data_IF_550778131221
#
_entry.id   IF_550778131221
#
_cell.length_a   1.000
_cell.length_b   1.000
_cell.length_c   1.000
_cell.angle_alpha   90.00
_cell.angle_beta   90.00
_cell.angle_gamma   90.00
#
_symmetry.space_group_name_H-M   'P 1'
#
loop_
_entity.id
_entity.type
_entity.pdbx_description
1 polymer ?
#
# COMPACT_ATOMS: atom_id res chain seq x y z
N UNK A 1 9.01 -7.05 -5.73
CA UNK A 1 8.86 -5.40 -5.67
C UNK A 1 10.46 -5.16 -5.24
N UNK A 2 11.06 -4.19 -5.85
CA UNK A 2 12.73 -3.89 -5.79
C UNK A 2 12.52 -2.86 -4.47
N UNK A 3 11.58 -2.61 -3.89
CA UNK A 3 11.16 -1.70 -2.98
C UNK A 3 11.63 -2.03 -1.60
N UNK A 4 11.91 -2.99 -1.42
CA UNK A 4 12.67 -3.37 0.48
C UNK A 4 13.72 -3.82 0.06
N UNK A 5 14.64 -3.63 -0.59
CA UNK A 5 16.55 -3.84 -0.70
C UNK A 5 17.06 -3.36 0.68
N UNK A 6 16.50 -2.54 1.16
CA UNK A 6 17.58 -1.85 2.56
C UNK A 6 17.82 -2.89 3.85
N UNK A 7 17.18 -3.89 3.58
CA UNK A 7 16.86 -4.68 4.99
C UNK A 7 17.75 -6.04 4.41
N UNK A 8 18.88 -6.71 4.58
CA UNK A 8 19.34 -8.04 4.27
C UNK A 8 18.71 -9.08 5.15
N UNK A 9 17.63 -8.80 6.09
CA UNK A 9 16.98 -9.97 6.61
C UNK A 9 15.88 -10.10 5.88
N UNK A 10 15.35 -9.21 5.36
CA UNK A 10 14.00 -8.83 4.56
C UNK A 10 14.16 -9.75 3.11
N UNK A 11 15.42 -9.59 2.61
CA UNK A 11 15.94 -9.94 1.41
C UNK A 11 16.07 -11.29 1.58
N UNK A 12 16.31 -12.01 2.73
CA UNK A 12 16.99 -13.19 2.99
C UNK A 12 15.72 -14.45 3.01
N UNK A 13 14.98 -13.38 4.39
CA UNK A 13 14.05 -14.65 4.77
C UNK A 13 12.20 -13.75 4.35
N UNK A 14 12.37 -12.83 3.81
CA UNK A 14 10.77 -11.72 4.16
C UNK A 14 10.65 -10.85 4.97
N UNK A 15 9.59 -10.09 5.34
CA UNK A 15 9.34 -9.44 6.34
C UNK A 15 8.51 -10.25 7.49
N UNK A 16 9.25 -10.26 8.67
CA UNK A 16 8.62 -10.57 9.93
C UNK A 16 7.65 -9.31 10.98
N UNK A 17 6.34 -9.16 11.26
CA UNK A 17 6.00 -7.66 10.86
C UNK A 17 5.90 -8.46 13.13
N UNK A 18 5.78 -10.06 13.41
CA UNK A 18 5.78 -10.27 14.38
C UNK A 18 4.15 -10.71 15.48
N UNK A 19 3.41 -9.88 14.16
CA UNK A 19 1.82 -10.01 14.42
C UNK A 19 1.20 -11.39 14.87
N UNK A 20 0.52 -11.81 16.23
CA UNK A 20 0.26 -12.86 16.12
C UNK A 20 -1.06 -13.32 15.13
N UNK A 21 -1.12 -14.51 14.90
CA UNK A 21 -1.78 -15.21 13.36
C UNK A 21 -2.95 -15.71 13.85
N UNK A 22 -4.01 -15.06 13.06
CA UNK A 22 -5.56 -16.22 13.34
C UNK A 22 -5.28 -17.47 13.70
N UNK A 23 -5.86 -17.62 14.62
CA UNK A 23 -6.32 -19.14 14.84
C UNK A 23 -7.78 -19.25 14.37
N UNK A 24 -8.13 -19.36 13.24
CA UNK A 24 -9.48 -19.14 12.25
C UNK A 24 -10.18 -20.30 12.61
N UNK A 25 -9.92 -21.69 12.97
CA UNK A 25 -10.25 -23.24 13.79
C UNK A 25 -11.15 -22.33 14.62
N UNK A 26 -10.38 -22.14 15.50
CA UNK A 26 -10.80 -21.22 16.87
C UNK A 26 -12.13 -20.69 16.92
N UNK A 27 -11.87 -19.84 16.00
CA UNK A 27 -12.73 -18.13 15.80
C UNK A 27 -13.87 -18.95 15.12
N UNK A 28 -13.99 -19.71 14.35
CA UNK A 28 -15.07 -20.28 13.77
C UNK A 28 -16.19 -20.98 14.59
N UNK A 29 -15.43 -21.47 16.00
CA UNK A 29 -16.49 -22.02 17.37
C UNK A 29 -17.33 -21.07 17.83
N UNK A 30 -16.83 -20.03 17.43
CA UNK A 30 -17.90 -18.81 18.16
C UNK A 30 -18.03 -17.87 16.80
N UNK A 31 -18.81 -18.43 16.06
CA UNK A 31 -18.79 -17.12 14.43
C UNK A 31 -18.45 -16.00 14.61
N UNK A 32 -17.35 -16.19 14.45
CA UNK A 32 -16.24 -15.00 14.35
C UNK A 32 -16.43 -13.92 15.31
N UNK A 33 -16.58 -14.00 16.56
CA UNK A 33 -17.38 -13.30 17.39
C UNK A 33 -16.22 -11.91 17.57
N UNK A 34 -15.25 -12.04 17.79
CA UNK A 34 -14.04 -11.51 17.62
C UNK A 34 -13.82 -10.06 16.30
N UNK A 35 -13.89 -10.92 15.18
CA UNK A 35 -14.32 -9.86 13.74
C UNK A 35 -15.61 -8.71 13.71
N UNK A 36 -16.29 -10.20 14.62
CA UNK A 36 -17.90 -8.71 14.72
C UNK A 36 -17.96 -7.75 15.33
N UNK A 37 -16.76 -8.10 16.30
CA UNK A 37 -17.18 -7.14 17.80
C UNK A 37 -16.13 -5.41 17.43
N UNK A 38 -15.27 -6.25 16.45
CA UNK A 38 -14.29 -5.25 16.24
C UNK A 38 -14.41 -4.32 14.55
N UNK A 39 -15.37 -5.12 13.95
CA UNK A 39 -15.97 -4.35 12.98
C UNK A 39 -17.07 -3.78 13.46
N UNK A 40 -17.95 -4.08 14.49
CA UNK A 40 -19.17 -3.04 15.22
C UNK A 40 -18.16 -2.08 15.76
N UNK A 41 -17.48 -2.43 16.72
CA UNK A 41 -16.51 -0.69 16.75
C UNK A 41 -16.09 0.22 15.91
N UNK A 42 -15.40 -0.60 14.74
CA UNK A 42 -15.21 0.06 13.80
C UNK A 42 -16.25 1.23 13.16
N UNK A 43 -16.92 0.73 12.77
CA UNK A 43 -18.21 1.57 12.53
C UNK A 43 -19.21 2.11 13.26
N UNK A 44 -18.88 2.47 13.93
CA UNK A 44 -19.44 3.25 14.98
C UNK A 44 -19.05 4.77 14.97
N UNK A 45 -18.03 4.71 14.39
CA UNK A 45 -16.81 5.72 14.44
C UNK A 45 -16.85 6.72 12.36
N UNK A 46 -16.68 5.36 11.87
CA UNK A 46 -16.10 5.56 10.64
C UNK A 46 -17.52 4.80 9.54
N UNK A 47 -17.98 5.62 8.62
CA UNK A 47 -18.47 5.50 7.49
C UNK A 47 -17.76 4.92 6.18
N UNK A 48 -16.48 4.63 6.29
CA UNK A 48 -15.45 3.50 5.87
C UNK A 48 -14.39 3.01 6.52
N UNK A 49 -13.70 2.24 6.10
CA UNK A 49 -12.87 1.38 6.54
C UNK A 49 -11.91 0.65 5.95
N UNK A 50 -10.66 1.22 6.06
CA UNK A 50 -9.47 -0.04 5.19
C UNK A 50 -8.97 -1.57 6.47
N UNK A 51 -9.01 -2.25 5.64
CA UNK A 51 -8.52 -3.42 5.83
C UNK A 51 -7.04 -3.43 5.70
N UNK A 52 -6.00 -2.97 6.25
CA UNK A 52 -4.83 -3.50 6.05
C UNK A 52 -4.10 -4.76 5.69
N UNK A 53 -3.48 -5.45 4.83
CA UNK A 53 -2.86 -6.62 4.31
C UNK A 53 -4.05 -7.51 4.57
N UNK A 54 -5.16 -7.16 3.33
CA UNK A 54 -6.60 -8.41 3.44
C UNK A 54 -6.25 -9.26 2.76
N UNK A 55 -5.04 -9.88 2.16
CA UNK A 55 -4.87 -11.05 1.66
C UNK A 55 -4.47 -11.79 2.99
N UNK A 56 -4.24 -11.38 4.31
CA UNK A 56 -4.57 -12.00 5.50
C UNK A 56 -5.87 -12.73 5.56
N UNK A 57 -6.53 -12.63 5.19
CA UNK A 57 -7.62 -13.18 5.21
C UNK A 57 -7.76 -14.68 4.60
N UNK A 58 -6.73 -14.75 3.70
CA UNK A 58 -7.06 -16.04 2.69
C UNK A 58 -5.79 -16.96 3.09
N UNK A 59 -4.35 -16.11 3.02
CA UNK A 59 -3.04 -16.52 3.64
C UNK A 59 -2.30 -15.66 4.32
N UNK A 60 -1.19 -16.18 4.85
CA UNK A 60 -0.60 -15.26 5.84
C UNK A 60 0.73 -15.95 5.58
N UNK A 61 1.73 -15.17 5.60
CA UNK A 61 3.11 -15.25 5.39
C UNK A 61 3.96 -15.51 6.62
N UNK A 62 4.28 -16.80 7.30
CA UNK A 62 4.23 -16.89 8.93
C UNK A 62 5.71 -17.43 8.96
N UNK A 63 6.68 -16.79 10.29
CA UNK A 63 7.63 -17.07 10.90
C UNK A 63 7.76 -17.54 11.99
N UNK A 64 8.51 -19.36 12.35
CA UNK A 64 8.52 -19.83 13.72
C UNK A 64 9.17 -19.43 14.55
N UNK A 65 9.69 -18.00 14.53
CA UNK A 65 10.50 -17.28 15.57
C UNK A 65 9.69 -15.67 15.52
N UNK A 66 9.90 -14.84 16.67
CA UNK A 66 9.83 -13.60 16.63
C UNK A 66 10.31 -12.94 16.37
N UNK A 67 9.91 -11.28 15.86
CA UNK A 67 11.24 -10.64 15.12
C UNK A 67 12.56 -10.24 15.93
N UNK A 68 12.08 -10.29 17.47
CA UNK A 68 13.55 -10.45 18.26
C UNK A 68 14.58 -10.88 18.13
N UNK A 69 14.28 -12.10 17.60
CA UNK A 69 15.31 -13.26 16.69
C UNK A 69 16.12 -12.91 15.34
N UNK A 70 15.43 -12.25 14.43
CA UNK A 70 15.72 -12.13 13.02
C UNK A 70 17.13 -11.80 13.34
N UNK A 71 17.91 -11.58 14.37
CA UNK A 71 19.65 -10.98 13.89
C UNK A 71 20.23 -12.65 14.49
N UNK A 72 19.30 -13.58 15.45
CA UNK A 72 19.96 -14.61 15.17
C UNK A 72 19.70 -15.78 14.23
N UNK A 73 18.94 -15.62 13.19
CA UNK A 73 18.38 -16.57 11.88
C UNK A 73 19.21 -15.66 10.95
N UNK A 74 18.97 -14.16 10.73
CA UNK A 74 20.30 -13.74 9.18
C UNK A 74 21.37 -14.23 9.03
N UNK A 75 22.18 -14.91 10.07
CA UNK A 75 23.67 -15.42 8.90
C UNK A 75 23.35 -17.32 8.83
N UNK A 76 22.39 -17.59 9.50
CA UNK A 76 22.20 -19.22 9.44
C UNK A 76 21.59 -19.50 7.84
N UNK A 77 21.82 -20.11 7.41
CA UNK A 77 21.55 -21.44 6.49
C UNK A 77 20.26 -21.70 6.34
N UNK A 78 19.44 -22.15 5.02
CA UNK A 78 18.53 -23.04 5.65
C UNK A 78 17.97 -23.64 6.28
N UNK A 79 19.54 -24.97 5.71
CA UNK A 79 19.53 -26.04 6.76
C UNK A 79 19.84 -25.95 8.50
N UNK A 80 20.56 -24.85 8.53
CA UNK A 80 20.71 -24.46 10.31
C UNK A 80 19.63 -23.43 10.79
N UNK A 81 18.75 -22.83 9.63
CA UNK A 81 17.68 -22.62 10.48
C UNK A 81 16.43 -23.73 10.42
N UNK A 82 16.59 -24.40 9.91
CA UNK A 82 15.43 -25.73 9.96
C UNK A 82 15.86 -26.48 11.37
N UNK A 83 17.19 -27.03 11.80
CA UNK A 83 17.38 -27.58 12.75
C UNK A 83 16.92 -26.56 14.38
N UNK A 84 17.39 -25.24 13.91
CA UNK A 84 17.02 -24.24 15.08
C UNK A 84 15.19 -24.59 15.44
N UNK A 85 14.23 -24.43 14.13
CA UNK A 85 13.34 -24.15 14.30
C UNK A 85 12.27 -25.79 15.06
N UNK A 86 13.07 -27.11 14.21
CA UNK A 86 12.22 -27.96 14.33
C UNK A 86 11.61 -28.09 13.20
N UNK A 87 12.42 -28.17 11.69
CA UNK A 87 12.56 -28.24 10.63
C UNK A 87 10.99 -27.39 9.85
N UNK A 88 10.69 -26.08 10.88
CA UNK A 88 9.85 -25.28 9.86
C UNK A 88 10.74 -24.21 9.12
N UNK A 89 10.88 -23.68 8.13
CA UNK A 89 10.62 -22.42 7.35
C UNK A 89 9.36 -21.48 7.50
N UNK A 90 9.99 -20.37 7.14
CA UNK A 90 8.67 -19.08 6.85
C UNK A 90 7.96 -19.70 6.06
N UNK A 91 6.80 -19.65 5.82
CA UNK A 91 5.84 -20.46 5.11
C UNK A 91 4.34 -19.45 5.11
N UNK A 92 3.56 -19.90 3.83
CA UNK A 92 2.13 -19.56 4.31
C UNK A 92 1.28 -20.49 4.88
N UNK A 93 0.86 -19.56 5.75
CA UNK A 93 -0.25 -20.25 6.77
C UNK A 93 -1.59 -19.65 6.43
N UNK A 94 -2.94 -20.60 6.16
CA UNK A 94 -2.58 -22.20 6.29
C UNK A 94 -1.99 -23.06 5.37
N UNK A 95 -2.48 -22.33 4.16
CA UNK A 95 -1.89 -23.27 2.52
C UNK A 95 -0.80 -22.28 1.61
N UNK A 96 -0.14 -23.01 1.52
CA UNK A 96 0.75 -22.04 0.25
C UNK A 96 -0.61 -21.96 -1.36
N UNK A 97 -0.39 -20.93 -2.24
CA UNK A 97 -0.82 -21.23 -3.47
C UNK A 97 -0.07 -22.19 -4.49
N UNK A 98 0.30 -23.09 -4.03
CA UNK A 98 1.15 -23.79 -5.40
C UNK A 98 0.11 -24.74 -6.18
N UNK A 99 -1.02 -25.28 -6.02
CA UNK A 99 -1.80 -26.29 -6.23
C UNK A 99 -3.06 -25.66 -6.25
N UNK A 100 -4.00 -25.64 -7.45
CA UNK A 100 -5.30 -25.14 -7.57
C UNK A 100 -6.35 -25.52 -6.37
N UNK A 101 -5.91 -26.85 -6.04
CA UNK A 101 -6.83 -26.86 -4.84
C UNK A 101 -6.38 -25.92 -3.53
N UNK A 102 -5.50 -25.45 -3.28
CA UNK A 102 -4.97 -24.98 -2.63
C UNK A 102 -5.53 -23.55 -2.65
N UNK A 103 -5.45 -22.68 -3.88
CA UNK A 103 -5.67 -21.84 -4.31
C UNK A 103 -7.33 -21.19 -4.07
N UNK A 104 -8.18 -22.32 -4.20
CA UNK A 104 -9.75 -22.76 -3.79
C UNK A 104 -10.14 -22.83 -2.57
N UNK A 105 -9.06 -23.62 -1.96
CA UNK A 105 -9.49 -23.32 -0.29
C UNK A 105 -9.33 -21.97 0.25
N UNK A 106 -7.98 -21.53 -0.10
CA UNK A 106 -8.07 -19.95 0.51
C UNK A 106 -8.68 -18.81 0.10
N UNK A 107 -9.14 -18.72 -1.31
CA UNK A 107 -10.09 -18.43 -1.85
C UNK A 107 -11.63 -18.23 -0.75
N UNK A 108 -11.79 -19.65 -0.94
CA UNK A 108 -13.21 -20.05 0.01
C UNK A 108 -12.97 -19.34 1.49
N UNK A 109 -12.19 -20.17 1.81
CA UNK A 109 -12.21 -19.82 3.05
C UNK A 109 -11.67 -17.72 3.59
N UNK A 110 -11.21 -17.53 2.94
CA UNK A 110 -11.00 -15.79 3.23
C UNK A 110 -12.21 -14.96 2.97
N UNK A 111 -12.85 -15.50 2.01
CA UNK A 111 -14.60 -15.19 1.07
C UNK A 111 -15.38 -15.38 2.26
N UNK A 112 -15.46 -16.47 3.31
CA UNK A 112 -15.70 -16.96 4.36
C UNK A 112 -15.84 -15.67 5.24
N UNK A 113 -14.72 -15.36 5.62
CA UNK A 113 -14.18 -14.59 6.73
C UNK A 113 -14.46 -13.01 6.20
N UNK A 114 -14.31 -12.60 5.33
CA UNK A 114 -14.50 -11.05 4.54
C UNK A 114 -15.92 -11.57 4.82
N UNK A 115 -17.14 -11.80 4.06
CA UNK A 115 -18.42 -11.89 4.30
C UNK A 115 -19.13 -11.14 6.09
N UNK A 116 -18.20 -12.26 6.85
CA UNK A 116 -18.51 -11.67 8.12
C UNK A 116 -18.54 -10.13 8.49
N UNK A 117 -17.55 -10.00 7.69
CA UNK A 117 -16.81 -8.45 8.01
C UNK A 117 -17.42 -7.51 7.45
N UNK A 118 -18.05 -7.63 6.46
CA UNK A 118 -19.32 -7.18 5.39
C UNK A 118 -20.84 -7.12 5.75
N UNK A 119 -20.77 -7.97 6.36
CA UNK A 119 -22.11 -8.47 7.19
C UNK A 119 -22.30 -7.47 8.50
N UNK A 120 -21.08 -7.63 9.06
CA UNK A 120 -21.08 -6.36 10.65
C UNK A 120 -21.01 -5.08 10.12
N UNK A 121 -20.37 -4.50 9.28
CA UNK A 121 -19.94 -3.87 8.65
C UNK A 121 -21.58 -2.68 7.75
N UNK A 122 -22.21 -3.39 7.27
CA UNK A 122 -23.44 -2.98 7.18
C UNK A 122 -23.48 -1.78 6.37
N UNK A 123 -24.06 -0.71 6.50
CA UNK A 123 -23.93 0.52 5.61
C UNK A 123 -22.46 1.08 5.45
N UNK A 124 -21.52 0.52 6.09
CA UNK A 124 -19.79 1.37 6.10
C UNK A 124 -19.53 0.74 4.73
N UNK A 125 -18.64 1.24 4.16
CA UNK A 125 -17.80 0.73 3.02
C UNK A 125 -16.32 0.41 3.68
N UNK A 126 -16.05 -0.70 3.02
CA UNK A 126 -14.67 -1.43 3.14
C UNK A 126 -13.57 -1.58 2.00
N UNK A 127 -12.90 -1.09 2.06
CA UNK A 127 -11.65 -1.31 1.36
C UNK A 127 -10.59 -2.02 2.30
N UNK A 128 -10.22 -2.98 0.92
CA UNK A 128 -9.25 -3.99 1.11
C UNK A 128 -8.12 -3.31 0.38
N UNK A 129 -6.61 -3.38 1.08
CA UNK A 129 -5.33 -3.18 0.50
C UNK A 129 -4.71 -4.56 0.61
N UNK A 130 -4.60 -4.53 -1.19
CA UNK A 130 -4.21 -5.62 -2.13
C UNK A 130 -2.94 -5.30 -2.53
N UNK A 131 -1.67 -4.73 -2.22
CA UNK A 131 -0.83 -4.49 -2.32
C UNK A 131 0.31 -5.54 -2.08
N UNK A 132 0.79 -5.44 -2.89
CA UNK A 132 2.66 -6.52 -2.65
C UNK A 132 2.27 -8.06 -3.82
N UNK A 133 2.62 -8.77 -3.54
CA UNK A 133 2.49 -10.10 -4.20
C UNK A 133 0.82 -10.79 -4.18
N UNK A 134 0.19 -10.37 -4.32
CA UNK A 134 -1.37 -10.97 -4.22
C UNK A 134 -1.20 -11.80 -5.18
N UNK A 135 -2.09 -12.56 -5.17
CA UNK A 135 -2.64 -14.15 -5.96
C UNK A 135 -3.60 -13.36 -6.66
N UNK A 136 -3.91 -14.07 -7.86
CA UNK A 136 -4.39 -13.74 -8.60
C UNK A 136 -6.16 -14.02 -8.63
N UNK A 137 -6.49 -14.70 -7.93
CA UNK A 137 -7.85 -14.57 -7.24
C UNK A 137 -8.49 -13.95 -6.38
N UNK A 138 -7.54 -13.12 -5.59
CA UNK A 138 -7.58 -12.49 -4.97
C UNK A 138 -8.80 -10.98 -5.05
N UNK A 139 -8.04 -10.67 -6.28
CA UNK A 139 -8.85 -9.16 -6.61
C UNK A 139 -10.04 -9.49 -7.10
N UNK A 140 -9.95 -10.31 -7.91
CA UNK A 140 -11.37 -11.33 -8.54
C UNK A 140 -12.04 -11.57 -7.15
N UNK A 141 -12.08 -11.94 -6.16
CA UNK A 141 -12.46 -12.06 -5.36
C UNK A 141 -13.16 -10.93 -4.48
N UNK A 142 -12.28 -10.11 -4.01
CA UNK A 142 -12.66 -8.67 -3.59
C UNK A 142 -13.51 -7.87 -4.38
N UNK A 143 -13.21 -7.90 -5.55
CA UNK A 143 -14.31 -7.40 -6.54
C UNK A 143 -16.07 -8.16 -6.44
N UNK A 144 -16.19 -9.25 -6.55
CA UNK A 144 -17.07 -9.92 -6.32
C UNK A 144 -17.77 -9.75 -4.60
N UNK A 145 -17.01 -9.47 -3.54
CA UNK A 145 -17.54 -8.83 -2.64
C UNK A 145 -17.86 -7.39 -2.55
N UNK A 146 -17.65 -6.09 -3.18
CA UNK A 146 -17.84 -5.14 -3.13
C UNK A 146 -16.90 -4.28 -2.54
N UNK A 147 -15.34 -5.18 -2.69
CA UNK A 147 -14.51 -4.15 -1.83
C UNK A 147 -13.26 -3.91 -2.69
N UNK A 148 -13.20 -2.94 -2.28
CA UNK A 148 -12.76 -1.96 -3.63
C UNK A 148 -10.79 -2.02 -3.08
N UNK A 149 -10.33 -2.66 -4.15
CA UNK A 149 -8.67 -2.82 -4.10
C UNK A 149 -7.92 -1.66 -4.10
N UNK A 150 -6.96 -1.43 -4.20
CA UNK A 150 -6.08 -0.01 -4.35
C UNK A 150 -5.22 -0.57 -5.72
N UNK A 151 -4.95 0.89 -6.42
CA UNK A 151 -4.36 0.97 -7.87
C UNK A 151 -3.12 2.06 -7.28
N UNK A 152 -2.07 1.86 -7.63
CA UNK A 152 -1.02 2.47 -7.79
C UNK A 152 -0.62 2.69 -8.58
N UNK A 153 -0.71 3.85 -9.51
CA UNK A 153 -0.65 3.91 -10.66
C UNK A 153 0.81 3.36 -11.86
N UNK A 154 2.01 4.23 -10.66
CA UNK A 154 3.17 3.29 -11.17
C UNK A 154 3.62 2.10 -11.12
N UNK A 155 2.56 0.93 -10.33
CA UNK A 155 2.40 -0.24 -10.56
C UNK A 155 1.66 -1.31 -11.46
N UNK A 156 0.45 -0.25 -12.05
CA UNK A 156 -0.47 -1.10 -12.31
C UNK A 156 0.32 -0.58 -14.25
N UNK A 157 0.33 -1.84 -14.68
CA UNK A 157 1.16 -2.15 -15.76
C UNK A 157 0.77 -3.36 -16.63
N UNK A 158 0.37 -3.33 -17.88
CA UNK A 158 0.08 -4.36 -18.62
C UNK A 158 0.84 -4.27 -19.73
N UNK A 159 1.77 -5.36 -20.21
CA UNK A 159 2.68 -5.89 -21.47
C UNK A 159 3.46 -4.79 -21.27
N UNK A 160 4.06 -4.32 -20.16
CA UNK A 160 5.17 -3.13 -19.81
C UNK A 160 4.41 -1.49 -20.18
N UNK A 161 3.17 -1.34 -20.50
CA UNK A 161 2.59 -0.55 -20.33
C UNK A 161 2.20 0.05 -19.08
N UNK A 162 2.25 1.72 -18.93
CA UNK A 162 1.22 2.26 -17.49
C UNK A 162 -0.40 1.59 -17.80
N UNK A 163 -0.49 1.37 -17.14
CA UNK A 163 -2.81 1.77 -17.37
C UNK A 163 -3.16 2.93 -16.71
N UNK A 164 -3.63 3.68 -17.76
CA UNK A 164 -3.94 5.27 -17.66
C UNK A 164 -5.40 4.76 -16.53
N UNK A 165 -5.71 5.99 -16.30
CA UNK A 165 -6.42 6.30 -14.77
C UNK A 165 -7.85 6.02 -15.78
N UNK A 166 -8.21 6.37 -16.96
CA UNK A 166 -9.51 6.25 -17.16
C UNK A 166 -10.25 4.57 -17.39
N UNK A 167 -9.01 3.65 -17.04
CA UNK A 167 -9.13 2.26 -16.77
C UNK A 167 -9.42 1.95 -16.27
N UNK A 168 -9.06 2.51 -14.91
CA UNK A 168 -9.15 2.04 -13.62
C UNK A 168 -10.35 1.44 -13.68
N UNK A 169 -10.81 0.33 -13.00
CA UNK A 169 -12.08 -0.17 -12.58
C UNK A 169 -12.57 0.38 -11.64
N UNK A 170 -14.00 1.04 -11.57
CA UNK A 170 -14.66 2.21 -10.65
C UNK A 170 -14.68 1.56 -9.20
N UNK A 171 -14.41 0.24 -8.98
CA UNK A 171 -14.33 -0.18 -7.64
C UNK A 171 -13.30 -0.28 -6.99
N UNK A 172 -12.44 0.88 -7.07
CA UNK A 172 -10.93 1.00 -6.53
C UNK A 172 -10.79 2.24 -5.87
N UNK A 173 -9.82 2.05 -5.30
CA UNK A 173 -8.78 3.13 -4.76
C UNK A 173 -7.39 3.44 -5.36
N UNK A 174 -7.33 4.98 -5.86
CA UNK A 174 -6.43 5.13 -6.11
C UNK A 174 -5.35 6.23 -5.76
N UNK A 175 -4.18 5.88 -5.27
CA UNK A 175 -2.93 6.70 -4.71
C UNK A 175 -1.54 6.69 -5.49
N UNK A 176 -0.91 7.52 -5.48
CA UNK A 176 0.68 7.25 -5.62
C UNK A 176 1.24 6.33 -4.80
N UNK A 177 0.72 6.66 -3.24
CA UNK A 177 1.91 6.54 -2.46
C UNK A 177 0.69 6.39 -1.18
N UNK A 178 1.09 4.98 0.11
CA UNK A 178 1.05 5.01 1.20
C UNK A 178 1.92 5.58 2.17
N UNK A 179 1.63 5.62 3.29
CA UNK A 179 2.46 6.39 4.36
C UNK A 179 3.85 5.15 4.09
N UNK A 180 4.00 4.14 3.74
CA UNK A 180 5.26 3.54 3.76
C UNK A 180 6.44 3.74 2.73
N UNK A 181 5.77 4.76 1.81
CA UNK A 181 6.61 5.44 0.52
C UNK A 181 7.43 5.96 0.71
N UNK A 182 8.50 6.50 -0.02
CA UNK A 182 8.54 8.28 0.16
C UNK A 182 7.86 8.36 -0.80
N UNK A 183 7.59 9.91 -0.18
CA UNK A 183 6.98 11.23 -1.00
C UNK A 183 7.69 11.50 -2.14
N UNK A 184 7.18 12.00 -3.35
CA UNK A 184 7.01 12.13 -4.77
C UNK A 184 8.19 13.30 -4.95
N UNK A 185 8.31 14.52 -3.60
CA UNK A 185 9.09 15.34 -3.60
C UNK A 185 10.76 14.99 -3.57
N UNK A 186 10.74 13.94 -2.68
CA UNK A 186 11.83 13.46 -2.36
C UNK A 186 12.63 12.33 -3.43
N UNK A 187 11.69 11.42 -3.79
CA UNK A 187 11.90 11.02 -4.93
C UNK A 187 12.82 11.57 -6.49
N UNK A 188 12.05 12.62 -6.77
CA UNK A 188 12.40 14.05 -7.15
C UNK A 188 14.01 14.27 -7.27
N UNK A 189 14.14 14.79 -6.25
CA UNK A 189 15.26 14.80 -5.49
C UNK A 189 16.44 13.95 -5.73
N UNK A 190 15.90 12.83 -5.36
CA UNK A 190 16.97 11.51 -5.64
C UNK A 190 17.21 10.82 -6.84
N UNK A 191 16.27 11.36 -7.76
CA UNK A 191 16.38 11.22 -9.02
C UNK A 191 17.34 11.99 -10.33
N UNK A 192 18.04 13.65 -9.56
CA UNK A 192 18.44 14.07 -10.19
C UNK A 192 19.43 14.52 -9.56
N UNK A 193 19.68 14.80 -7.75
CA UNK A 193 21.40 15.02 -7.19
C UNK A 193 21.51 13.53 -7.08
N UNK A 194 21.08 12.64 -7.15
CA UNK A 194 21.86 10.91 -6.76
C UNK A 194 21.42 10.31 -8.40
N UNK A 195 21.62 10.97 -9.57
CA UNK A 195 21.45 10.03 -10.53
C UNK A 195 21.98 8.96 -11.09
N UNK A 196 23.32 9.09 -10.40
CA UNK A 196 24.28 7.53 -10.72
C UNK A 196 24.06 6.21 -9.51
N UNK A 197 23.36 7.06 -8.57
CA UNK A 197 22.90 5.70 -7.10
C UNK A 197 21.92 4.99 -7.55
N UNK A 198 21.75 3.41 -7.30
CA UNK A 198 20.96 2.59 -7.91
C UNK A 198 19.29 3.10 -7.06
N UNK A 199 19.51 3.67 -5.93
CA UNK A 199 18.28 4.56 -5.47
C UNK A 199 17.81 5.92 -6.55
N UNK A 200 18.92 6.42 -7.08
CA UNK A 200 18.17 7.78 -7.71
C UNK A 200 18.02 7.14 -9.35
N UNK A 201 18.39 6.07 -10.14
CA UNK A 201 17.87 5.59 -10.82
C UNK A 201 16.41 4.81 -10.58
N UNK A 202 16.35 3.91 -9.82
CA UNK A 202 15.23 3.77 -9.14
C UNK A 202 13.98 4.76 -8.59
N UNK A 203 14.03 5.98 -8.41
CA UNK A 203 13.45 7.24 -8.04
C UNK A 203 12.98 7.92 -9.64
N UNK A 204 14.11 8.04 -10.42
CA UNK A 204 13.84 7.89 -11.82
C UNK A 204 12.32 7.30 -12.41
N UNK A 205 13.09 6.15 -12.70
CA UNK A 205 12.47 4.84 -13.37
C UNK A 205 10.79 5.20 -12.77
N UNK A 206 10.52 5.14 -11.15
CA UNK A 206 9.38 5.79 -10.45
C UNK A 206 8.53 6.58 -10.76
N UNK A 207 9.03 7.85 -11.12
CA UNK A 207 8.73 9.38 -11.69
C UNK A 207 8.55 8.98 -12.73
N UNK A 208 9.39 8.24 -13.80
CA UNK A 208 8.79 8.40 -15.38
C UNK A 208 7.60 7.70 -15.39
N UNK A 209 7.63 6.61 -14.31
CA UNK A 209 6.08 6.15 -14.81
C UNK A 209 4.65 6.39 -14.51
N UNK A 210 4.84 7.57 -12.99
CA UNK A 210 4.52 8.47 -12.79
C UNK A 210 3.91 9.90 -14.02
N UNK A 211 4.81 10.21 -14.25
CA UNK A 211 5.01 11.33 -15.57
C UNK A 211 3.64 10.46 -16.71
N UNK A 212 4.03 9.35 -17.29
CA UNK A 212 3.35 8.38 -18.17
C UNK A 212 1.86 8.52 -17.66
N UNK A 213 1.43 8.00 -16.57
CA UNK A 213 0.41 7.88 -15.80
C UNK A 213 -0.29 9.43 -16.25
N UNK A 214 0.16 10.06 -16.09
CA UNK A 214 -0.33 12.01 -16.40
C UNK A 214 -0.16 12.31 -17.75
N UNK A 215 0.07 11.55 -18.68
CA UNK A 215 0.47 12.03 -20.08
C UNK A 215 1.65 12.85 -20.16
N UNK A 216 2.49 12.92 -19.26
CA UNK A 216 3.46 13.31 -19.49
C UNK A 216 4.60 12.33 -20.22
N UNK A 217 5.14 13.06 -21.89
CA UNK A 217 5.88 12.11 -22.32
C UNK A 217 7.73 12.88 -22.88
N UNK A 218 7.91 13.14 -21.37
CA UNK A 218 9.24 13.49 -21.59
C UNK A 218 9.97 13.05 -19.97
N UNK A 219 11.80 13.30 -20.25
CA UNK A 219 12.38 13.02 -18.97
C UNK A 219 12.08 13.65 -18.08
N UNK A 220 12.04 13.36 -17.00
CA UNK A 220 12.21 13.82 -15.67
C UNK A 220 12.76 15.31 -15.60
N UNK A 221 14.66 14.97 -15.80
CA UNK A 221 15.11 16.30 -16.22
C UNK A 221 14.65 17.28 -17.13
N UNK A 222 13.66 17.44 -18.20
CA UNK A 222 13.12 17.97 -18.84
C UNK A 222 12.01 18.50 -18.08
N UNK A 223 11.66 18.33 -17.13
CA UNK A 223 10.26 18.99 -16.26
C UNK A 223 10.30 19.97 -15.25
N UNK A 224 9.93 21.26 -14.91
CA UNK A 224 9.42 21.72 -13.89
C UNK A 224 8.62 20.92 -12.48
N UNK A 225 9.13 20.74 -11.62
CA UNK A 225 8.33 20.25 -10.58
C UNK A 225 6.95 20.54 -9.87
N UNK A 226 7.30 21.90 -9.98
CA UNK A 226 5.86 22.49 -9.66
C UNK A 226 4.90 23.12 -10.58
N UNK A 227 5.34 23.37 -11.73
CA UNK A 227 4.84 24.10 -12.89
C UNK A 227 4.63 22.86 -14.14
N UNK A 228 5.01 22.08 -14.11
CA UNK A 228 4.63 20.67 -15.05
C UNK A 228 4.42 19.46 -14.31
N UNK A 229 5.46 18.93 -13.65
CA UNK A 229 4.84 17.51 -13.35
C UNK A 229 3.70 18.00 -11.99
N UNK A 230 3.75 18.77 -11.36
CA UNK A 230 2.83 18.37 -9.89
C UNK A 230 1.67 18.52 -10.63
N UNK A 231 1.01 19.55 -11.21
CA UNK A 231 -0.49 20.12 -11.85
C UNK A 231 -0.58 18.73 -12.78
N UNK A 232 0.07 17.96 -13.07
CA UNK A 232 -0.35 16.72 -14.15
C UNK A 232 -0.57 15.56 -13.35
N UNK A 233 -0.01 15.54 -12.50
CA UNK A 233 0.07 14.32 -11.62
C UNK A 233 -1.45 14.13 -10.82
N UNK A 234 -1.59 15.29 -10.12
CA UNK A 234 -2.58 15.46 -9.52
C UNK A 234 -4.02 15.47 -10.14
N UNK A 235 -3.95 16.02 -11.54
CA UNK A 235 -5.58 15.89 -12.33
C UNK A 235 -5.40 14.76 -13.35
N UNK A 236 -4.13 14.08 -13.71
CA UNK A 236 -4.63 12.40 -13.71
C UNK A 236 -4.78 11.92 -12.89
N UNK A 237 -4.22 12.09 -11.55
CA UNK A 237 -5.17 10.89 -10.12
C UNK A 237 -6.53 11.64 -9.98
N UNK A 238 -7.11 12.87 -10.02
CA UNK A 238 -8.26 12.91 -10.10
C UNK A 238 -9.22 12.44 -11.29
N UNK A 239 -8.82 12.84 -12.07
CA UNK A 239 -9.45 12.34 -13.07
C UNK A 239 -9.47 10.94 -13.75
N UNK A 240 -9.21 9.72 -12.75
CA UNK A 240 -9.01 8.44 -12.62
C UNK A 240 -10.57 8.13 -12.56
N UNK A 241 -10.15 6.78 -13.04
CA UNK A 241 -12.08 6.01 -12.70
C UNK A 241 -12.33 5.06 -11.70
N UNK A 242 -11.62 5.35 -10.73
CA UNK A 242 -11.13 4.63 -9.21
C UNK A 242 -12.63 5.35 -8.37
N UNK A 243 -13.24 5.01 -7.27
CA UNK A 243 -13.95 5.55 -6.35
C UNK A 243 -13.53 6.69 -5.51
N UNK A 244 -12.55 6.24 -5.29
CA UNK A 244 -11.84 7.04 -4.30
C UNK A 244 -10.71 7.38 -4.90
N UNK A 245 -10.18 8.95 -4.49
CA UNK A 245 -8.32 9.43 -4.96
C UNK A 245 -7.78 9.95 -3.34
N UNK A 246 -6.85 8.97 -3.22
CA UNK A 246 -6.03 9.66 -2.17
C UNK A 246 -5.13 10.64 -2.27
N UNK A 247 -4.84 11.50 -1.97
CA UNK A 247 -3.56 11.95 -1.86
C UNK A 247 -2.89 12.16 -0.64
N UNK A 248 -1.21 11.94 -0.15
CA UNK A 248 -0.72 11.73 1.06
C UNK A 248 -0.82 13.48 1.50
N UNK A 249 -0.46 13.47 2.96
CA UNK A 249 -0.28 15.45 3.05
C UNK A 249 0.92 15.40 2.64
N UNK A 250 1.71 14.47 2.28
CA UNK A 250 3.38 14.81 2.08
C UNK A 250 3.07 15.55 0.95
N UNK A 251 2.55 14.47 -0.12
CA UNK A 251 2.85 14.98 -1.63
C UNK A 251 1.73 15.70 -1.95
N UNK A 252 0.58 16.15 -1.27
CA UNK A 252 -0.48 17.38 -1.34
C UNK A 252 0.54 18.80 -0.97
N UNK A 253 1.42 18.74 -0.02
CA UNK A 253 2.07 19.85 0.54
C UNK A 253 3.61 19.53 -0.49
N UNK A 254 4.03 18.79 -1.07
CA UNK A 254 5.36 18.73 -1.92
C UNK A 254 6.43 18.64 -0.62
N UNK A 255 5.98 17.64 -0.01
CA UNK A 255 7.12 17.29 1.23
C UNK A 255 7.86 16.54 1.20
N UNK A 256 9.23 16.33 1.83
CA UNK A 256 10.30 15.13 1.66
C UNK A 256 10.31 14.37 2.71
N UNK A 257 9.80 14.66 3.78
CA UNK A 257 9.49 13.91 5.26
C UNK A 257 8.66 12.51 4.96
N UNK A 258 9.44 11.50 5.43
CA UNK A 258 8.57 10.02 5.38
C UNK A 258 7.85 9.83 6.79
N UNK A 259 6.84 9.35 6.76
CA UNK A 259 6.76 8.78 8.57
C UNK A 259 7.03 7.43 8.56
N UNK A 260 7.30 6.66 7.41
CA UNK A 260 7.53 4.90 7.88
C UNK A 260 8.28 5.01 7.04
N UNK A 261 9.58 3.76 7.07
CA UNK A 261 10.42 3.05 6.23
C UNK A 261 9.87 1.38 6.83
N UNK A 262 9.58 0.86 6.20
CA UNK A 262 9.17 -0.89 5.97
C UNK A 262 10.38 -1.27 6.30
N UNK A 263 10.43 -2.68 7.18
CA UNK A 263 11.33 -3.38 7.87
C UNK A 263 12.23 -3.16 8.52
N UNK A 264 12.40 -1.41 9.11
CA UNK A 264 13.12 -0.94 9.48
C UNK A 264 12.40 -0.98 11.06
N UNK A 265 13.50 -1.03 12.37
CA UNK A 265 13.54 -0.52 13.40
C UNK A 265 13.87 0.98 13.79
N UNK A 266 13.76 1.69 12.82
CA UNK A 266 14.11 3.24 13.56
C UNK A 266 13.32 3.91 14.34
N UNK A 267 14.56 4.59 15.34
CA UNK A 267 13.56 5.38 16.31
C UNK A 267 12.64 6.18 15.72
N UNK A 268 12.88 6.78 14.65
CA UNK A 268 12.33 7.62 13.52
C UNK A 268 11.11 7.59 12.45
N UNK A 269 10.63 6.22 12.97
CA UNK A 269 8.97 5.45 12.72
C UNK A 269 7.99 6.30 13.28
N UNK A 270 6.57 6.52 12.78
CA UNK A 270 5.88 7.28 13.71
C UNK A 270 6.11 8.28 14.14
N UNK A 271 7.17 8.82 14.34
CA UNK A 271 7.40 10.31 15.25
C UNK A 271 7.58 11.37 14.17
N UNK A 272 7.90 11.12 13.34
CA UNK A 272 7.62 12.37 12.15
C UNK A 272 6.36 13.59 12.17
N UNK A 273 6.52 14.96 12.48
CA UNK A 273 5.14 15.65 12.65
C UNK A 273 5.59 16.30 11.41
N UNK A 274 4.00 17.17 10.85
CA UNK A 274 4.09 18.07 10.05
C UNK A 274 4.54 19.60 10.76
N UNK A 275 6.05 20.11 9.96
CA UNK A 275 6.72 21.13 10.41
C UNK A 275 5.59 22.69 10.95
N UNK A 276 4.91 22.44 9.85
CA UNK A 276 3.71 23.98 10.73
C UNK A 276 2.26 23.33 10.92
N UNK A 277 1.65 24.31 11.74
CA UNK A 277 0.21 23.77 12.46
C UNK A 277 -0.87 24.53 10.94
N UNK A 278 -1.99 24.17 10.80
CA UNK A 278 -2.75 24.56 10.34
C UNK A 278 -3.27 25.77 9.90
N UNK A 279 -3.19 26.18 11.22
CA UNK A 279 -3.12 28.03 10.86
C UNK A 279 -1.94 28.44 9.97
N UNK A 280 -0.62 28.28 10.70
CA UNK A 280 0.60 28.45 9.64
C UNK A 280 0.66 28.15 7.93
N UNK A 281 -0.46 26.77 7.49
CA UNK A 281 -0.43 26.48 6.38
C UNK A 281 -1.56 27.44 5.97
N UNK A 282 -2.68 27.75 6.69
CA UNK A 282 -4.13 28.83 6.02
C UNK A 282 -2.98 29.68 5.78
N UNK A 283 -2.06 30.36 6.53
CA UNK A 283 -1.45 31.90 6.39
C UNK A 283 -1.14 31.96 5.02
N UNK A 284 0.07 31.09 4.68
CA UNK A 284 0.83 30.65 3.63
C UNK A 284 0.72 30.86 2.29
N UNK A 285 0.56 32.24 1.45
CA UNK A 285 0.48 32.34 0.21
C UNK A 285 0.84 31.17 -0.49
N UNK A 286 2.19 30.62 -0.69
CA UNK A 286 2.07 29.39 -1.40
C UNK A 286 1.02 28.24 -1.23
N UNK A 287 0.70 28.06 0.07
CA UNK A 287 0.05 26.94 0.18
C UNK A 287 -1.33 26.91 0.22
N UNK A 288 -1.89 27.94 0.11
CA UNK A 288 -3.10 28.83 -0.28
C UNK A 288 -3.45 28.68 -1.76
N UNK A 289 -2.24 29.22 -2.69
CA UNK A 289 -2.16 29.05 -4.05
C UNK A 289 -2.12 27.69 -5.31
N UNK A 290 -1.32 26.41 -3.81
CA UNK A 290 -1.82 25.03 -4.13
C UNK A 290 -3.10 24.61 -3.82
N UNK A 291 -3.62 25.02 -2.45
CA UNK A 291 -4.69 24.40 -2.63
C UNK A 291 -5.99 24.94 -3.56
N UNK A 292 -5.92 26.02 -3.77
CA UNK A 292 -6.27 26.77 -5.03
C UNK A 292 -6.54 25.97 -6.02
N UNK A 293 -5.20 25.26 -6.95
CA UNK A 293 -4.92 24.77 -8.02
C UNK A 293 -5.71 23.41 -7.52
N UNK A 294 -5.83 22.61 -6.45
CA UNK A 294 -6.02 21.73 -6.30
C UNK A 294 -7.47 21.84 -5.98
N UNK A 295 -8.25 22.61 -5.70
CA UNK A 295 -9.67 22.92 -5.63
C UNK A 295 -10.38 22.61 -7.42
N UNK A 296 -9.30 23.78 -7.82
CA UNK A 296 -9.91 24.00 -9.44
C UNK A 296 -10.10 22.21 -9.92
N UNK A 297 -8.80 21.59 -10.05
CA UNK A 297 -8.85 20.30 -10.63
C UNK A 297 -9.52 18.78 -9.59
N UNK A 298 -10.40 19.42 -8.45
CA UNK A 298 -11.26 18.46 -8.03
C UNK A 298 -12.29 19.02 -8.57
N UNK A 299 -13.29 20.12 -8.92
CA UNK A 299 -14.09 21.03 -9.47
C UNK A 299 -13.77 20.19 -11.16
N UNK A 300 -12.54 19.98 -11.91
CA UNK A 300 -12.89 19.72 -13.37
C UNK A 300 -12.97 18.73 -13.40
N UNK A 301 -12.67 17.51 -12.39
CA UNK A 301 -13.07 16.41 -12.46
C UNK A 301 -14.35 16.09 -11.90
N UNK A 302 -14.76 16.41 -11.22
CA UNK A 302 -16.12 16.39 -10.73
C UNK A 302 -15.95 15.63 -9.68
N UNK A 303 -14.71 15.34 -8.80
CA UNK A 303 -15.09 15.11 -7.59
C UNK A 303 -15.16 15.42 -6.03
N UNK A 304 -15.18 17.25 -6.40
CA UNK A 304 -15.96 17.65 -5.38
C UNK A 304 -17.32 18.69 -6.23
#
# INVERSE_FOLDING_TARGET
>A
EPHFKDDAFTQKWGQNWGIPLYRWSAMRANNLQWWRERTRAIRRIFHMFRIDHVQGFYRIYAFPWRPRRNKEFLPLTEQQMLERTGGRAPHFIARNDDTPENREANKREGEEYLRVVLEEAGAARVVGEDLGVVPDYVRPDLHSLGIAGFKIPQWEMLDGMVILGDKYERLSVATYATHDHEPIRALWDDALEHSDSAAGQQARATLEKIALFSGLNFKIDQLDFENDFYRAIMEALFGCNSWIAIVMITDLLARKYRFNVPGTKANLNWTRRMQRSIAKLRSSRKERGRMGLIHELLERSARV
#
